data_IF_113871270520
#
_entry.id   IF_113871270520
#
_cell.length_a   1.000
_cell.length_b   1.000
_cell.length_c   1.000
_cell.angle_alpha   90.00
_cell.angle_beta   90.00
_cell.angle_gamma   90.00
#
_symmetry.space_group_name_H-M   'P 1'
#
loop_
_entity.id
_entity.type
_entity.pdbx_description
1 polymer ?
#
# COMPACT_ATOMS: atom_id res chain seq x y z
N UNK A 1 8.70 -40.23 19.14
CA UNK A 1 9.53 -39.22 19.71
C UNK A 1 10.42 -39.08 20.30
N UNK A 2 11.57 -39.07 19.36
CA UNK A 2 12.96 -38.70 20.81
C UNK A 2 12.89 -37.16 21.03
N UNK A 3 13.39 -37.01 22.62
CA UNK A 3 13.48 -35.80 23.00
C UNK A 3 14.17 -35.00 22.33
N UNK A 4 15.60 -35.01 21.18
CA UNK A 4 16.13 -34.51 20.03
C UNK A 4 15.01 -33.38 19.64
N UNK A 5 13.78 -34.22 19.19
CA UNK A 5 13.21 -34.02 17.85
C UNK A 5 11.88 -32.84 19.10
N UNK A 6 11.44 -32.77 20.08
CA UNK A 6 10.70 -32.72 20.79
C UNK A 6 11.32 -30.61 21.54
N UNK A 7 12.68 -30.91 21.74
CA UNK A 7 13.71 -29.73 22.12
C UNK A 7 13.95 -28.97 20.65
N UNK A 8 13.73 -29.44 19.23
CA UNK A 8 13.76 -28.41 18.02
C UNK A 8 12.47 -27.71 17.80
N UNK A 9 11.09 -28.50 18.64
CA UNK A 9 10.25 -28.21 17.99
C UNK A 9 9.91 -26.77 19.04
N UNK A 10 10.25 -27.44 20.31
CA UNK A 10 10.20 -25.58 21.19
C UNK A 10 10.93 -24.23 21.11
N UNK A 11 12.25 -24.83 20.54
CA UNK A 11 13.41 -24.13 19.94
C UNK A 11 12.54 -23.00 19.24
N UNK A 12 11.42 -23.73 18.02
CA UNK A 12 10.72 -23.26 16.58
C UNK A 12 9.69 -22.51 17.47
N UNK A 13 8.90 -22.63 18.22
CA UNK A 13 7.93 -22.27 19.38
C UNK A 13 8.21 -20.36 19.64
N UNK A 14 9.66 -20.74 19.97
CA UNK A 14 10.27 -19.65 20.84
C UNK A 14 10.77 -18.57 19.78
N UNK A 15 10.83 -18.72 18.79
CA UNK A 15 11.23 -17.73 17.47
C UNK A 15 10.40 -17.13 16.88
N UNK A 16 8.60 -17.51 17.57
CA UNK A 16 7.61 -16.88 16.97
C UNK A 16 7.01 -15.45 17.62
N UNK A 17 7.56 -15.05 19.24
CA UNK A 17 7.19 -13.24 19.42
C UNK A 17 8.05 -12.41 19.04
N UNK A 18 8.00 -11.68 17.89
CA UNK A 18 8.15 -10.98 17.45
C UNK A 18 7.19 -10.01 17.27
N UNK A 19 6.70 -9.22 18.10
CA UNK A 19 6.05 -7.79 18.37
C UNK A 19 6.38 -6.92 17.28
N UNK A 20 5.70 -7.13 16.13
CA UNK A 20 6.99 -5.35 15.33
C UNK A 20 5.94 -4.30 15.58
N UNK A 21 6.67 -3.06 16.53
CA UNK A 21 5.76 -2.30 16.10
C UNK A 21 5.71 -1.06 15.39
N UNK A 22 4.68 -1.11 14.44
CA UNK A 22 4.23 -0.14 13.27
C UNK A 22 3.80 0.98 14.19
N UNK A 23 4.18 2.66 13.22
CA UNK A 23 4.07 4.10 13.98
C UNK A 23 4.00 4.44 12.14
N UNK A 24 2.94 5.39 12.73
CA UNK A 24 2.60 6.29 11.46
C UNK A 24 2.90 7.66 11.71
N UNK A 25 3.67 8.29 11.04
CA UNK A 25 4.37 9.03 10.98
C UNK A 25 4.12 10.29 9.87
N UNK A 26 4.55 11.63 10.15
CA UNK A 26 4.03 13.00 9.28
C UNK A 26 5.49 13.49 9.05
N UNK A 27 5.72 14.23 8.12
CA UNK A 27 7.18 14.82 7.97
C UNK A 27 6.53 16.21 7.35
N UNK A 28 7.03 17.37 7.04
CA UNK A 28 6.76 18.71 6.84
C UNK A 28 7.70 19.42 5.84
N UNK A 29 8.27 18.38 5.18
CA UNK A 29 9.46 18.33 4.19
C UNK A 29 9.18 16.84 3.15
N UNK A 30 9.52 16.90 1.93
CA UNK A 30 8.62 15.69 0.98
C UNK A 30 9.81 14.58 1.42
N UNK A 31 9.51 13.57 1.15
CA UNK A 31 10.42 12.46 2.07
C UNK A 31 10.20 11.33 0.41
N UNK A 32 11.16 11.17 -0.38
CA UNK A 32 11.77 10.24 -0.87
C UNK A 32 11.74 8.50 -0.87
N UNK A 33 11.32 7.64 -1.28
CA UNK A 33 11.39 6.73 -0.95
C UNK A 33 11.80 5.91 -1.89
N UNK A 34 13.05 4.68 -1.97
CA UNK A 34 13.59 3.96 -2.78
C UNK A 34 13.31 2.52 -3.08
N UNK A 35 13.95 1.78 -3.78
CA UNK A 35 13.19 0.74 -4.46
C UNK A 35 14.24 -0.48 -3.00
N UNK A 36 15.48 -0.31 -2.57
CA UNK A 36 16.31 -0.73 -2.21
C UNK A 36 17.31 -0.09 -1.32
N UNK A 37 17.91 -0.81 -0.21
CA UNK A 37 18.42 -0.43 0.63
C UNK A 37 19.94 0.84 -0.34
N UNK A 38 20.11 0.15 -0.66
CA UNK A 38 21.17 0.98 -1.43
C UNK A 38 20.76 2.40 -1.99
N UNK A 39 19.17 2.87 -2.15
CA UNK A 39 18.74 4.05 -2.64
C UNK A 39 19.12 4.34 -4.34
N UNK A 40 19.24 3.09 -4.87
CA UNK A 40 19.31 3.22 -6.08
C UNK A 40 18.23 4.17 -7.22
N UNK A 41 17.32 3.55 -6.53
CA UNK A 41 16.13 3.57 -7.80
C UNK A 41 14.60 4.67 -6.87
N UNK A 42 14.50 5.85 -7.45
CA UNK A 42 13.05 6.29 -6.19
C UNK A 42 11.83 5.42 -6.66
N UNK A 43 11.24 5.49 -5.63
CA UNK A 43 9.42 4.82 -5.86
C UNK A 43 8.69 5.89 -6.11
N UNK A 44 8.93 6.38 -5.27
CA UNK A 44 7.74 7.91 -5.01
C UNK A 44 7.88 8.57 -4.10
N UNK A 45 7.98 9.73 -4.16
CA UNK A 45 8.20 11.30 -3.01
C UNK A 45 6.13 11.34 -2.38
N UNK A 46 6.69 10.86 -0.94
CA UNK A 46 5.36 11.61 -0.28
C UNK A 46 5.34 12.94 -0.09
N UNK A 47 4.41 13.55 -0.33
CA UNK A 47 4.40 14.91 0.03
C UNK A 47 4.52 15.48 1.58
N UNK A 48 5.05 16.88 1.69
CA UNK A 48 5.29 17.16 2.91
C UNK A 48 3.65 17.24 3.43
N UNK A 49 3.36 16.91 5.25
CA UNK A 49 1.86 16.71 5.45
C UNK A 49 1.60 16.01 5.56
N UNK A 50 1.83 14.38 4.14
CA UNK A 50 1.17 13.35 4.23
C UNK A 50 1.65 11.99 5.36
N UNK A 51 0.86 11.08 5.71
CA UNK A 51 1.50 10.52 6.91
C UNK A 51 1.27 9.27 5.63
N UNK A 52 2.60 8.15 6.57
CA UNK A 52 3.15 7.33 5.99
C UNK A 52 3.52 6.19 7.51
N UNK A 53 3.82 5.11 7.09
CA UNK A 53 3.96 3.63 8.11
C UNK A 53 5.23 3.73 8.12
N UNK A 54 6.08 3.39 9.49
CA UNK A 54 7.26 3.23 9.68
C UNK A 54 7.40 1.54 9.44
N UNK A 55 8.61 1.13 9.16
CA UNK A 55 8.91 -0.45 9.73
C UNK A 55 10.00 -0.59 10.54
N UNK A 56 10.67 -1.86 10.10
CA UNK A 56 12.23 -2.01 10.50
C UNK A 56 13.27 -1.09 10.16
N UNK A 57 13.82 -0.94 10.94
CA UNK A 57 14.80 -0.39 10.65
C UNK A 57 16.39 -1.33 10.35
N UNK A 58 16.96 -1.09 9.13
CA UNK A 58 18.05 -2.09 8.45
C UNK A 58 18.84 -0.71 7.93
N UNK A 59 20.15 -1.63 8.71
CA UNK A 59 21.53 -0.52 7.94
C UNK A 59 21.29 0.85 7.38
N UNK A 60 20.74 1.82 8.98
CA UNK A 60 19.97 3.38 9.16
C UNK A 60 19.09 3.38 7.93
N UNK A 61 18.88 2.43 7.14
CA UNK A 61 17.32 3.02 6.48
C UNK A 61 15.91 2.80 7.12
N UNK A 62 14.99 3.28 6.96
CA UNK A 62 13.59 2.91 7.38
C UNK A 62 12.93 2.01 6.29
N UNK A 63 12.06 0.88 6.43
CA UNK A 63 11.37 0.65 5.12
C UNK A 63 10.25 1.52 5.68
N UNK A 64 9.03 1.39 4.73
CA UNK A 64 8.06 2.88 4.65
C UNK A 64 7.00 2.24 4.17
N UNK A 65 5.65 2.34 4.34
CA UNK A 65 4.72 2.25 3.82
C UNK A 65 3.94 3.26 3.03
N UNK A 66 3.46 3.46 2.30
CA UNK A 66 2.87 4.33 1.51
C UNK A 66 1.58 4.54 0.78
N UNK A 67 0.58 4.71 1.23
CA UNK A 67 -0.80 4.01 -0.14
C UNK A 67 -0.16 2.73 -0.36
N UNK A 68 0.02 2.33 -1.39
CA UNK A 68 -0.15 1.02 -2.29
C UNK A 68 1.83 0.73 -2.94
N UNK A 69 2.76 1.80 -2.06
CA UNK A 69 4.31 1.42 -2.36
C UNK A 69 4.64 1.63 -0.83
N UNK A 70 5.87 0.33 -1.09
CA UNK A 70 6.49 0.32 0.09
C UNK A 70 7.97 0.29 -0.35
N UNK A 71 8.83 0.68 0.29
CA UNK A 71 10.22 0.86 0.02
C UNK A 71 11.11 1.39 1.06
N UNK A 72 12.17 1.81 0.94
CA UNK A 72 13.47 2.54 1.99
C UNK A 72 13.24 3.82 1.57
N UNK A 73 13.86 4.41 2.80
CA UNK A 73 14.16 5.78 2.76
C UNK A 73 15.01 5.74 4.30
N UNK A 74 16.06 6.93 4.10
CA UNK A 74 16.73 7.22 5.18
C UNK A 74 16.24 7.17 6.62
N UNK A 75 16.77 6.87 7.59
CA UNK A 75 16.21 6.69 8.77
C UNK A 75 16.32 8.18 9.41
N UNK A 76 15.54 9.08 9.47
CA UNK A 76 15.38 10.57 9.26
C UNK A 76 14.94 10.97 10.99
N UNK A 77 15.12 10.17 11.87
CA UNK A 77 14.20 9.83 13.15
C UNK A 77 13.04 10.11 13.23
N UNK A 78 12.42 9.86 12.22
CA UNK A 78 10.77 10.27 12.27
C UNK A 78 9.99 10.49 13.48
N UNK A 79 9.15 11.36 13.43
CA UNK A 79 8.27 11.77 14.56
C UNK A 79 7.14 10.31 14.53
N UNK A 80 6.91 10.04 15.76
CA UNK A 80 5.76 8.84 15.40
C UNK A 80 4.67 9.73 15.80
N UNK A 81 3.67 9.76 15.35
CA UNK A 81 2.32 10.12 15.72
C UNK A 81 1.22 9.30 16.26
N UNK A 82 1.20 8.23 16.01
CA UNK A 82 0.55 7.04 16.19
C UNK A 82 0.66 5.39 16.25
N UNK A 83 0.29 4.64 17.42
CA UNK A 83 1.24 3.32 17.07
C UNK A 83 0.30 2.67 16.46
N UNK A 84 0.11 1.28 15.65
CA UNK A 84 -0.50 0.76 14.84
C UNK A 84 0.11 -1.08 15.00
N UNK A 85 -1.03 -1.21 16.40
CA UNK A 85 -0.84 -2.59 16.96
C UNK A 85 -0.98 -3.93 15.71
N UNK A 86 -2.04 -3.72 15.30
CA UNK A 86 -2.75 -4.67 14.24
C UNK A 86 -2.20 -4.33 12.54
N UNK A 87 -1.39 -3.53 12.03
CA UNK A 87 -1.07 -2.97 10.91
C UNK A 87 -0.23 -4.13 10.36
N UNK A 88 -0.75 -4.86 9.24
CA UNK A 88 0.04 -5.54 8.38
C UNK A 88 1.02 -5.00 7.60
N UNK A 89 2.50 -4.49 7.69
CA UNK A 89 3.12 -4.26 6.87
C UNK A 89 3.92 -5.10 5.94
N UNK A 90 3.67 -4.39 4.84
CA UNK A 90 4.02 -5.08 3.09
C UNK A 90 5.51 -4.84 3.64
N UNK A 91 6.65 -5.86 2.97
CA UNK A 91 7.96 -5.72 3.15
C UNK A 91 8.50 -5.50 1.60
N UNK A 92 9.57 -4.39 1.74
CA UNK A 92 9.28 -4.09 0.64
C UNK A 92 9.75 -4.88 -0.99
N UNK A 93 10.62 -5.88 -0.31
CA UNK A 93 11.20 -6.85 -0.73
C UNK A 93 9.73 -8.06 -1.57
N UNK A 94 8.62 -8.06 -0.63
CA UNK A 94 7.51 -8.96 -1.31
C UNK A 94 6.72 -7.67 -2.45
N UNK A 95 6.84 -6.32 -2.08
CA UNK A 95 6.04 -5.60 -2.96
C UNK A 95 6.72 -5.70 -4.76
N UNK A 96 8.08 -5.90 -4.58
CA UNK A 96 8.48 -5.73 -6.14
C UNK A 96 8.39 -7.45 -6.42
N UNK A 97 7.80 -8.49 -5.99
CA UNK A 97 7.53 -9.44 -6.69
C UNK A 97 6.09 -9.69 -7.32
N UNK A 98 5.20 -8.81 -7.42
CA UNK A 98 3.78 -8.70 -7.62
C UNK A 98 4.00 -7.67 -8.78
N UNK A 99 3.97 -8.40 -9.91
CA UNK A 99 3.61 -7.08 -11.12
C UNK A 99 2.05 -7.50 -10.87
N UNK A 100 1.30 -6.74 -9.91
CA UNK A 100 -0.18 -6.44 -10.34
C UNK A 100 -0.80 -7.28 -8.74
N UNK A 101 -0.24 -6.71 -7.50
CA UNK A 101 -1.25 -6.78 -6.13
C UNK A 101 -1.57 -5.76 -6.52
N UNK A 102 -2.88 -5.65 -7.25
CA UNK A 102 -4.31 -5.00 -6.84
C UNK A 102 -4.75 -5.42 -5.63
N UNK A 103 -3.91 -4.64 -4.55
CA UNK A 103 -5.06 -5.31 -3.26
C UNK A 103 -6.10 -4.49 -3.19
N UNK A 104 -6.95 -4.41 -3.43
CA UNK A 104 -8.49 -3.91 -3.20
C UNK A 104 -8.71 -3.77 -1.90
N UNK A 105 -8.36 -2.44 -1.81
CA UNK A 105 -8.45 -1.48 -0.46
C UNK A 105 -9.80 -1.89 -0.26
N UNK A 106 -11.14 -2.96 0.11
CA UNK A 106 -12.02 -2.25 0.47
C UNK A 106 -12.61 -1.73 1.31
N UNK A 107 -12.47 -0.25 1.20
CA UNK A 107 -12.73 1.12 2.51
C UNK A 107 -14.16 0.17 2.38
N UNK A 108 -14.68 -0.20 3.52
CA UNK A 108 -15.58 -0.43 4.24
C UNK A 108 -16.35 0.98 4.73
N UNK A 109 -16.98 1.48 3.99
CA UNK A 109 -18.02 2.69 3.60
C UNK A 109 -19.31 2.16 3.91
N UNK A 110 -19.43 1.94 5.30
CA UNK A 110 -21.17 1.34 5.31
C UNK A 110 -22.11 2.52 5.24
N UNK A 111 -22.74 1.66 4.07
CA UNK A 111 -24.32 1.84 3.55
C UNK A 111 -24.87 0.84 3.29
N UNK A 112 -26.10 0.83 4.12
CA UNK A 112 -27.15 -0.02 4.37
C UNK A 112 -27.47 -1.01 3.13
N UNK A 113 -27.87 -2.16 3.56
CA UNK A 113 -28.75 -3.20 2.93
C UNK A 113 -29.42 -2.49 1.92
N UNK A 114 -29.64 -3.19 0.79
CA UNK A 114 -30.41 -3.49 -0.24
C UNK A 114 -30.23 -5.00 -1.14
N UNK A 115 -31.28 -5.90 -0.93
CA UNK A 115 -31.02 -7.16 -1.37
C UNK A 115 -31.32 -7.14 -2.91
N UNK A 116 -30.66 -8.26 -3.91
CA UNK A 116 -30.70 -8.22 -5.12
C UNK A 116 -30.28 -9.80 -5.87
N UNK A 117 -30.41 -10.66 -5.76
CA UNK A 117 -30.25 -11.85 -6.36
C UNK A 117 -30.58 -11.78 -8.23
N UNK A 118 -29.67 -12.57 -8.86
CA UNK A 118 -29.90 -12.35 -10.09
C UNK A 118 -28.79 -13.23 -11.10
N UNK A 119 -29.22 -14.64 -11.33
CA UNK A 119 -28.10 -15.09 -12.63
C UNK A 119 -28.34 -14.70 -14.02
N UNK A 120 -27.95 -14.69 -14.88
CA UNK A 120 -28.00 -15.07 -16.28
C UNK A 120 -28.80 -14.12 -17.04
N UNK A 121 -28.42 -13.56 -18.04
CA UNK A 121 -28.72 -13.73 -20.18
C UNK A 121 -28.56 -12.36 -20.48
N UNK A 122 -28.17 -12.73 -21.88
CA UNK A 122 -27.84 -11.75 -22.58
C UNK A 122 -29.19 -10.82 -23.43
N UNK A 123 -29.51 -9.74 -23.70
CA UNK A 123 -29.75 -8.93 -24.57
C UNK A 123 -28.99 -7.72 -25.55
N UNK A 124 -28.93 -7.74 -26.57
CA UNK A 124 -28.59 -6.75 -27.57
C UNK A 124 -29.48 -5.56 -27.44
N UNK A 125 -29.06 -3.97 -26.87
CA UNK A 125 -29.17 -3.28 -27.46
C UNK A 125 -28.35 -2.22 -28.20
N UNK A 126 -28.12 -1.47 -28.99
CA UNK A 126 -27.36 -0.65 -29.53
C UNK A 126 -27.03 1.10 -29.37
N UNK A 127 -26.60 1.43 -28.56
CA UNK A 127 -26.67 2.43 -28.49
C UNK A 127 -25.24 3.32 -28.30
N UNK A 128 -24.40 4.13 -29.11
CA UNK A 128 -23.17 4.98 -28.93
C UNK A 128 -22.91 5.75 -27.84
N UNK A 129 -22.15 5.25 -27.04
CA UNK A 129 -21.65 6.29 -25.73
C UNK A 129 -20.55 5.52 -25.67
N UNK A 130 -19.42 7.12 -25.83
CA UNK A 130 -18.13 6.86 -25.32
C UNK A 130 -17.59 6.25 -24.38
N UNK A 131 -17.28 4.91 -23.76
CA UNK A 131 -16.86 4.30 -22.71
C UNK A 131 -16.45 5.07 -21.61
N UNK A 132 -16.10 4.52 -20.79
CA UNK A 132 -15.49 5.23 -19.65
C UNK A 132 -13.79 4.29 -19.81
N UNK A 133 -13.17 5.87 -19.10
CA UNK A 133 -11.76 6.28 -19.45
C UNK A 133 -11.20 6.02 -18.02
N UNK A 134 -10.63 4.88 -17.42
CA UNK A 134 -9.54 4.85 -16.16
C UNK A 134 -8.65 5.78 -15.85
N UNK A 135 -8.19 6.82 -15.38
CA UNK A 135 -7.04 7.27 -15.11
C UNK A 135 -6.09 7.26 -13.89
N UNK A 136 -5.07 7.25 -13.99
CA UNK A 136 -4.41 6.95 -13.15
C UNK A 136 -3.87 8.08 -12.46
N UNK A 137 -3.48 8.34 -10.88
CA UNK A 137 -3.66 9.10 -10.10
C UNK A 137 -2.03 10.12 -10.99
N UNK A 138 -1.86 11.10 -10.31
CA UNK A 138 -1.06 12.04 -11.62
C UNK A 138 -0.60 13.37 -10.22
N UNK A 139 0.52 14.26 -10.38
CA UNK A 139 1.04 15.03 -10.20
C UNK A 139 0.42 16.67 -10.48
N UNK A 140 -0.18 17.22 -10.58
CA UNK A 140 -0.15 18.91 -11.97
C UNK A 140 1.26 19.61 -11.56
N UNK A 141 0.82 20.22 -12.27
CA UNK A 141 2.38 21.31 -12.48
C UNK A 141 2.30 22.37 -10.74
N UNK A 142 1.66 22.47 -10.46
CA UNK A 142 1.53 23.44 -8.75
C UNK A 142 1.86 22.71 -7.86
N UNK A 143 2.06 21.08 -7.95
CA UNK A 143 2.57 19.89 -6.95
C UNK A 143 1.37 19.12 -6.05
N UNK A 144 0.06 19.56 -6.70
CA UNK A 144 -1.37 18.70 -5.77
C UNK A 144 -1.91 17.51 -6.69
N UNK A 145 -1.37 16.43 -5.86
CA UNK A 145 -1.38 15.41 -6.27
C UNK A 145 -3.08 15.25 -6.60
N UNK A 146 -3.29 14.08 -7.72
CA UNK A 146 -4.71 13.93 -8.23
C UNK A 146 -4.71 12.33 -8.20
N UNK A 147 -6.11 11.86 -7.27
CA UNK A 147 -6.24 10.35 -7.33
C UNK A 147 -6.46 9.83 -8.24
N UNK A 148 -6.56 8.57 -8.42
CA UNK A 148 -7.06 7.72 -9.73
C UNK A 148 -8.06 8.09 -9.35
N UNK A 149 -9.15 8.21 -10.30
CA UNK A 149 -10.25 8.29 -11.15
C UNK A 149 -10.74 7.45 -12.23
N UNK A 150 -12.23 7.86 -12.28
CA UNK A 150 -12.85 7.34 -13.65
C UNK A 150 -13.64 8.35 -14.56
N UNK A 151 -13.42 8.90 -15.38
CA UNK A 151 -13.75 9.89 -16.33
C UNK A 151 -14.88 9.14 -17.27
N UNK A 152 -16.02 9.77 -18.21
CA UNK A 152 -16.35 9.51 -19.67
C UNK A 152 -15.40 9.98 -20.37
N UNK A 153 -15.79 8.97 -21.91
CA UNK A 153 -14.51 9.07 -23.14
C UNK A 153 -14.92 10.07 -23.84
N UNK A 154 -13.83 11.02 -24.38
CA UNK A 154 -14.31 12.37 -25.35
C UNK A 154 -15.06 11.52 -26.24
N UNK A 155 -16.13 12.39 -26.24
CA UNK A 155 -17.13 12.21 -27.88
C UNK A 155 -16.62 12.62 -29.01
N UNK A 156 -16.92 11.72 -30.09
CA UNK A 156 -16.36 12.43 -30.95
C UNK A 156 -17.51 12.70 -31.99
N UNK A 157 -16.98 14.07 -32.28
CA UNK A 157 -17.74 14.83 -33.31
C UNK A 157 -16.86 15.09 -34.99
#
# INVERSE_FOLDING_TARGET
MNAKNLILIFLLFLISCSSSRYYECKLESPLVVYDNLHLSKTICTIPAGNTFVIGKSVKRKRSINYMSFSGYAEDLRFRKVKRLPDYKFVSPDMASSSVGAQSTAVYTSNTGSIKGSGSSSSSSSSSSSGGNVQVKGYYRKNGSYVSPHVRSAPRRH
#
